data_IF_078667491955
#
_entry.id   IF_078667491955
#
_cell.length_a   1.000
_cell.length_b   1.000
_cell.length_c   1.000
_cell.angle_alpha   90.00
_cell.angle_beta   90.00
_cell.angle_gamma   90.00
#
_symmetry.space_group_name_H-M   'P 1'
#
loop_
_entity.id
_entity.type
_entity.pdbx_description
1 polymer ?
#
# COMPACT_ATOMS: atom_id res chain seq x y z
N UNK A 1 2.82 21.25 -2.10
CA UNK A 1 1.47 20.99 -1.33
C UNK A 1 1.44 19.86 -1.52
N UNK A 2 0.87 18.94 -0.51
CA UNK A 2 0.65 17.43 -0.12
C UNK A 2 -0.40 16.68 -1.57
N UNK A 3 0.63 15.84 -2.61
CA UNK A 3 -0.12 15.14 -3.69
C UNK A 3 -0.72 13.67 -2.80
N UNK A 4 -1.89 13.96 -2.50
CA UNK A 4 -3.16 12.94 -2.23
C UNK A 4 -3.39 12.58 -3.62
N UNK A 5 -3.44 10.57 -2.98
CA UNK A 5 -4.03 9.82 -4.33
C UNK A 5 -4.32 8.96 -3.28
N UNK A 6 -5.83 8.73 -3.80
CA UNK A 6 -7.09 7.74 -3.93
C UNK A 6 -7.18 6.46 -4.91
N UNK A 7 -7.03 5.51 -4.17
CA UNK A 7 -6.95 4.26 -5.31
C UNK A 7 -8.23 3.42 -4.32
N UNK A 8 -9.18 3.36 -5.03
CA UNK A 8 -10.51 2.43 -4.57
C UNK A 8 -10.41 1.58 -5.43
N UNK A 9 -9.56 0.90 -6.19
CA UNK A 9 -9.69 -0.64 -6.97
C UNK A 9 -8.50 -1.01 -6.84
N UNK A 10 -8.66 -2.45 -6.55
CA UNK A 10 -7.68 -3.19 -6.60
C UNK A 10 -7.57 -3.68 -8.48
N UNK A 11 -6.67 -3.25 -9.48
CA UNK A 11 -6.98 -4.23 -10.51
C UNK A 11 -6.49 -5.47 -10.82
N UNK A 12 -5.48 -6.28 -9.68
CA UNK A 12 -4.99 -7.60 -9.68
C UNK A 12 -6.11 -8.66 -10.09
N UNK A 13 -7.45 -8.47 -9.36
CA UNK A 13 -8.12 -9.73 -9.84
C UNK A 13 -8.47 -9.37 -11.29
N UNK A 14 -8.07 -8.90 -12.14
CA UNK A 14 -8.28 -8.59 -14.03
C UNK A 14 -7.03 -8.98 -14.30
N UNK A 15 -6.67 -9.52 -14.20
CA UNK A 15 -4.60 -9.61 -14.33
C UNK A 15 -4.25 -11.24 -14.02
N UNK A 16 -3.27 -11.41 -14.90
CA UNK A 16 -2.39 -12.87 -15.46
C UNK A 16 -1.46 -12.74 -14.28
N UNK A 17 -0.50 -13.66 -13.48
CA UNK A 17 0.07 -13.69 -12.30
C UNK A 17 1.41 -14.51 -13.34
N UNK A 18 2.45 -14.21 -13.27
CA UNK A 18 3.66 -15.06 -14.13
C UNK A 18 4.57 -14.31 -13.31
N UNK A 19 6.12 -15.13 -13.81
CA UNK A 19 7.34 -14.84 -13.02
C UNK A 19 8.10 -16.01 -12.41
N UNK A 20 9.41 -15.70 -11.89
CA UNK A 20 9.80 -16.36 -11.20
C UNK A 20 10.22 -16.97 -9.55
N UNK A 21 9.26 -15.62 -8.86
CA UNK A 21 9.40 -15.73 -7.49
C UNK A 21 8.37 -16.58 -6.81
N UNK A 22 8.14 -17.51 -5.92
CA UNK A 22 7.38 -18.37 -4.94
C UNK A 22 8.20 -19.59 -5.25
N UNK A 23 7.61 -20.16 -4.18
CA UNK A 23 8.17 -21.79 -3.60
C UNK A 23 7.34 -22.66 -3.75
N UNK A 24 7.25 -23.87 -4.15
CA UNK A 24 6.25 -24.85 -4.23
C UNK A 24 5.18 -24.99 -3.41
N UNK A 25 5.39 -24.71 -2.11
CA UNK A 25 4.94 -24.86 -1.24
C UNK A 25 3.50 -23.30 -0.62
N UNK A 26 4.73 -22.69 -1.12
CA UNK A 26 3.45 -21.04 -1.06
C UNK A 26 3.98 -20.02 -2.27
N UNK A 27 3.55 -20.73 -3.18
CA UNK A 27 2.95 -20.18 -4.92
C UNK A 27 2.66 -18.85 -4.69
N UNK A 28 3.35 -17.93 -6.05
CA UNK A 28 2.95 -16.77 -6.51
C UNK A 28 1.27 -17.03 -6.62
N UNK A 29 0.57 -18.05 -6.81
CA UNK A 29 -0.75 -18.03 -7.14
C UNK A 29 -1.35 -17.47 -5.93
N UNK A 30 -0.63 -17.91 -4.24
CA UNK A 30 -1.72 -17.41 -3.39
C UNK A 30 -1.81 -15.72 -3.13
N UNK A 31 -1.04 -15.13 -3.74
CA UNK A 31 -1.17 -13.42 -4.18
C UNK A 31 -2.16 -13.09 -4.80
N UNK A 32 -2.63 -13.68 -5.56
CA UNK A 32 -4.02 -13.76 -6.84
C UNK A 32 -5.13 -14.16 -5.99
N UNK A 33 -4.92 -15.20 -5.30
CA UNK A 33 -6.35 -16.06 -3.94
C UNK A 33 -6.55 -15.10 -3.36
N UNK A 34 -5.62 -14.03 -2.84
CA UNK A 34 -5.35 -13.13 -1.92
C UNK A 34 -6.14 -12.22 -2.02
N UNK A 35 -6.01 -11.61 -3.54
CA UNK A 35 -7.08 -10.56 -3.89
C UNK A 35 -7.93 -10.29 -4.20
N UNK A 36 -8.58 -11.45 -4.38
CA UNK A 36 -10.22 -11.99 -4.53
C UNK A 36 -10.60 -12.40 -3.31
N UNK A 37 -9.83 -12.80 -2.60
CA UNK A 37 -10.62 -13.81 -1.38
C UNK A 37 -11.34 -12.54 -0.60
N UNK A 38 -12.66 -13.10 -0.35
CA UNK A 38 -13.71 -11.80 0.63
C UNK A 38 -13.11 -11.75 2.04
N UNK A 39 -12.55 -12.72 2.45
CA UNK A 39 -12.04 -12.95 3.75
C UNK A 39 -10.01 -13.80 3.63
N UNK A 40 -9.50 -12.43 2.79
CA UNK A 40 -7.86 -12.99 2.87
C UNK A 40 -6.97 -13.14 3.81
N UNK A 41 -6.06 -14.27 3.39
CA UNK A 41 -5.50 -14.78 4.25
C UNK A 41 -3.84 -14.59 4.15
N UNK A 42 -3.31 -12.94 4.24
CA UNK A 42 -2.62 -12.34 3.46
C UNK A 42 -1.15 -12.82 4.37
N UNK A 43 -1.27 -12.90 5.86
CA UNK A 43 -0.36 -14.03 6.59
C UNK A 43 -0.68 -15.09 6.90
N UNK A 44 -1.34 -16.47 6.40
CA UNK A 44 -1.08 -17.48 6.80
C UNK A 44 -1.36 -18.26 5.10
N UNK A 45 -1.31 -17.23 4.30
CA UNK A 45 -1.07 -18.31 2.84
C UNK A 45 -0.57 -16.75 1.89
N UNK A 46 0.97 -16.57 2.30
CA UNK A 46 1.72 -15.60 1.65
C UNK A 46 2.74 -16.65 0.41
N UNK A 47 2.63 -15.59 -0.68
CA UNK A 47 3.69 -16.34 -1.63
C UNK A 47 4.98 -16.38 -0.86
N UNK A 48 5.57 -17.11 -0.56
CA UNK A 48 7.32 -17.22 -0.28
C UNK A 48 7.82 -17.67 -0.98
N UNK A 49 9.29 -16.85 -0.77
CA UNK A 49 10.34 -16.73 -1.87
C UNK A 49 11.81 -17.15 -1.32
N UNK A 50 12.29 -18.84 -1.69
CA UNK A 50 13.63 -19.12 -0.71
C UNK A 50 14.55 -18.81 -1.45
N UNK A 51 14.39 -18.77 -2.87
CA UNK A 51 15.63 -18.65 -3.59
C UNK A 51 16.43 -17.21 -3.32
N UNK A 52 16.47 -16.46 -2.33
CA UNK A 52 16.39 -15.26 -2.29
C UNK A 52 18.09 -14.34 -2.74
N UNK A 53 18.55 -15.14 -2.91
CA UNK A 53 20.64 -15.27 -3.38
C UNK A 53 20.08 -15.03 -5.16
N UNK A 54 19.56 -15.47 -5.60
CA UNK A 54 19.52 -15.25 -6.94
C UNK A 54 18.28 -14.47 -7.57
N UNK A 55 18.81 -13.03 -7.79
CA UNK A 55 18.38 -11.85 -8.55
C UNK A 55 17.19 -12.18 -9.64
N UNK A 56 17.36 -12.96 -10.39
CA UNK A 56 16.47 -13.42 -11.63
C UNK A 56 15.21 -14.61 -10.97
N UNK A 57 15.28 -14.93 -9.74
CA UNK A 57 14.85 -15.77 -9.02
C UNK A 57 12.93 -14.92 -8.40
N UNK A 58 14.15 -14.09 -8.26
CA UNK A 58 13.28 -12.97 -7.79
C UNK A 58 12.02 -11.85 -8.67
N UNK A 59 11.69 -12.35 -9.32
CA UNK A 59 10.82 -11.38 -10.37
C UNK A 59 9.35 -11.76 -10.32
N UNK A 60 8.70 -10.82 -10.39
CA UNK A 60 7.02 -11.42 -10.26
C UNK A 60 6.77 -10.15 -11.75
N UNK A 61 6.10 -10.84 -12.49
CA UNK A 61 5.62 -10.38 -13.73
C UNK A 61 3.72 -10.51 -13.57
N UNK A 62 3.25 -9.30 -13.56
CA UNK A 62 2.09 -8.83 -13.97
C UNK A 62 1.69 -8.73 -15.61
N UNK A 63 0.88 -9.60 -16.21
CA UNK A 63 0.36 -9.23 -17.70
C UNK A 63 -1.45 -9.05 -17.96
N UNK A 64 -1.64 -7.87 -18.47
CA UNK A 64 -2.40 -7.45 -18.83
C UNK A 64 -3.63 -8.01 -20.07
N UNK A 65 -4.76 -8.51 -19.40
CA UNK A 65 -5.75 -8.70 -20.56
C UNK A 65 -5.65 -7.64 -21.89
N UNK A 66 -5.70 -6.46 -21.50
CA UNK A 66 -6.11 -4.78 -22.03
C UNK A 66 -5.07 -4.04 -21.60
N UNK A 67 -4.67 -2.88 -22.24
CA UNK A 67 -3.91 -1.88 -22.03
C UNK A 67 -4.52 -0.84 -20.70
N UNK A 68 -4.73 -0.52 -19.36
CA UNK A 68 -4.81 -0.53 -18.41
C UNK A 68 -4.33 0.75 -18.29
N UNK A 69 -5.11 1.97 -17.42
CA UNK A 69 -3.52 3.29 -16.77
C UNK A 69 -3.58 2.66 -15.59
N UNK A 70 -2.62 2.81 -15.11
CA UNK A 70 -1.52 2.25 -13.52
C UNK A 70 -0.86 3.89 -13.15
N UNK A 71 -1.30 4.17 -11.84
CA UNK A 71 -0.51 4.97 -11.07
C UNK A 71 0.07 4.66 -9.81
N UNK A 72 -0.66 3.80 -9.10
CA UNK A 72 -0.38 3.15 -8.15
C UNK A 72 0.44 1.47 -7.98
N UNK A 73 1.69 1.12 -7.41
CA UNK A 73 1.64 -0.43 -7.20
C UNK A 73 2.20 -0.38 -5.74
N UNK A 74 1.69 -1.36 -4.94
CA UNK A 74 2.02 -1.62 -3.37
C UNK A 74 2.31 -2.79 -3.61
N UNK A 75 2.81 -3.34 -2.71
CA UNK A 75 4.02 -4.68 -2.03
C UNK A 75 3.34 -4.38 -0.88
N UNK A 76 2.33 -5.92 -0.29
CA UNK A 76 1.46 -5.46 1.33
C UNK A 76 2.07 -6.75 1.33
N UNK A 77 1.79 -6.61 3.06
CA UNK A 77 1.93 -7.43 4.15
C UNK A 77 3.55 -8.35 3.61
N UNK A 78 4.62 -7.47 3.52
CA UNK A 78 6.17 -8.02 3.33
C UNK A 78 6.65 -8.37 4.49
N UNK A 79 7.49 -9.64 4.67
CA UNK A 79 8.77 -9.17 5.42
C UNK A 79 9.98 -9.27 4.73
N UNK A 80 10.28 -8.59 4.00
CA UNK A 80 11.46 -8.04 3.53
C UNK A 80 12.02 -7.42 4.16
N UNK A 81 13.59 -7.52 3.84
CA UNK A 81 14.72 -6.95 5.04
C UNK A 81 14.75 -5.25 5.20
N UNK A 82 15.52 -4.83 5.94
CA UNK A 82 15.62 -3.49 5.96
C UNK A 82 16.75 -2.84 4.86
N UNK A 83 17.44 -3.78 4.05
CA UNK A 83 18.16 -3.12 2.83
C UNK A 83 17.43 -3.55 2.14
N UNK A 84 16.37 -4.21 1.69
CA UNK A 84 16.01 -4.53 0.61
C UNK A 84 15.03 -3.57 -0.27
N UNK A 85 15.91 -3.91 -1.52
CA UNK A 85 15.77 -2.70 -2.79
C UNK A 85 14.50 -3.48 -3.82
N UNK A 86 13.52 -2.60 -4.44
CA UNK A 86 12.55 -3.21 -5.31
C UNK A 86 12.97 -2.38 -6.80
N UNK A 87 12.66 -2.90 -7.78
CA UNK A 87 12.55 -2.36 -9.05
C UNK A 87 11.75 -2.78 -9.97
N UNK A 88 10.73 -1.62 -10.18
CA UNK A 88 9.90 -1.22 -10.96
C UNK A 88 9.84 -1.45 -12.61
N UNK A 89 9.55 -2.22 -13.69
CA UNK A 89 9.01 -2.02 -14.86
C UNK A 89 8.30 -1.95 -15.64
N UNK A 90 7.63 -1.26 -15.72
CA UNK A 90 6.23 -1.26 -16.77
C UNK A 90 6.16 -1.22 -18.17
N UNK A 91 5.89 -1.99 -19.19
CA UNK A 91 5.48 -2.20 -20.40
C UNK A 91 4.25 -1.54 -21.28
N UNK A 92 4.33 -0.53 -22.51
CA UNK A 92 3.84 0.21 -22.47
C UNK A 92 2.64 -0.83 -23.43
N UNK A 93 1.48 0.18 -24.28
CA UNK A 93 0.29 -0.40 -24.92
C UNK A 93 1.33 -1.72 -25.83
N UNK A 94 2.41 -1.50 -26.45
CA UNK A 94 2.54 -2.08 -27.34
C UNK A 94 3.79 -3.70 -26.42
N UNK A 95 3.57 -4.01 -25.23
CA UNK A 95 3.57 -5.21 -24.52
C UNK A 95 4.78 -5.42 -24.53
N UNK A 96 6.46 -5.05 -24.92
CA UNK A 96 7.65 -5.36 -25.13
C UNK A 96 8.14 -4.59 -23.79
N UNK A 97 8.47 -5.41 -22.78
CA UNK A 97 9.25 -5.33 -21.70
C UNK A 97 11.17 -4.64 -21.72
N UNK A 98 11.63 -5.06 -23.14
CA UNK A 98 12.69 -4.32 -23.50
C UNK A 98 12.68 -3.34 -24.25
N UNK A 99 11.84 -2.47 -23.99
CA UNK A 99 11.34 -1.34 -24.84
C UNK A 99 10.49 -0.49 -23.40
N UNK A 100 10.89 -0.53 -22.58
CA UNK A 100 10.35 -0.34 -21.15
C UNK A 100 9.40 1.04 -21.04
N UNK A 101 7.98 1.65 -20.79
CA UNK A 101 7.76 3.00 -20.90
C UNK A 101 8.26 3.74 -19.37
N UNK A 102 8.06 3.17 -18.67
CA UNK A 102 9.25 3.42 -17.53
C UNK A 102 9.66 2.26 -16.65
N UNK A 103 10.92 2.73 -16.09
CA UNK A 103 11.90 1.71 -15.58
C UNK A 103 12.09 2.43 -14.40
N UNK A 104 11.84 2.18 -13.10
CA UNK A 104 12.66 2.61 -11.88
C UNK A 104 14.08 2.56 -11.51
N UNK A 105 14.68 3.36 -10.95
CA UNK A 105 15.62 2.63 -9.93
C UNK A 105 15.37 1.57 -9.37
N UNK A 106 16.72 1.27 -8.70
CA UNK A 106 16.23 0.47 -7.28
C UNK A 106 16.29 1.25 -6.21
N UNK A 107 14.73 0.82 -5.51
CA UNK A 107 14.11 2.44 -4.49
C UNK A 107 13.99 0.94 -3.09
N UNK A 108 14.82 1.56 -2.33
CA UNK A 108 15.16 1.18 -1.18
C UNK A 108 13.12 0.63 -0.61
N UNK A 109 12.35 -0.55 0.31
CA UNK A 109 11.57 -1.00 0.57
C UNK A 109 11.33 -0.27 1.58
N UNK A 110 12.32 0.02 2.70
CA UNK A 110 12.59 0.69 3.67
C UNK A 110 12.99 2.07 3.44
N UNK A 111 12.50 3.08 3.48
CA UNK A 111 13.60 4.40 3.28
C UNK A 111 14.04 4.50 4.54
N UNK A 112 14.90 6.17 4.63
CA UNK A 112 15.45 6.18 5.81
C UNK A 112 14.18 7.25 6.46
N UNK A 113 13.88 6.95 8.05
CA UNK A 113 12.88 7.15 8.62
C UNK A 113 13.20 8.74 9.22
N UNK A 114 14.58 9.01 9.53
CA UNK A 114 15.21 9.80 10.61
C UNK A 114 16.05 10.59 10.30
N UNK A 115 16.59 12.04 10.20
CA UNK A 115 17.31 12.71 9.83
C UNK A 115 18.64 12.12 10.83
N UNK A 116 19.76 12.35 10.97
CA UNK A 116 20.88 11.68 11.60
C UNK A 116 20.53 12.67 12.77
N UNK A 117 20.61 14.17 12.56
CA UNK A 117 20.72 15.03 13.72
C UNK A 117 19.80 14.70 14.99
N UNK A 118 18.69 13.99 14.50
CA UNK A 118 17.54 14.07 15.50
C UNK A 118 17.92 12.30 16.11
N UNK A 119 18.65 11.81 15.90
CA UNK A 119 18.91 10.45 16.48
C UNK A 119 20.00 11.16 17.48
N UNK A 120 20.02 9.90 18.79
CA UNK A 120 21.04 10.12 19.57
C UNK A 120 22.56 10.10 19.08
N UNK A 121 23.59 10.58 19.32
CA UNK A 121 24.93 10.34 18.57
C UNK A 121 25.20 9.28 18.94
N UNK A 122 25.09 8.02 20.09
CA UNK A 122 25.40 6.69 20.12
C UNK A 122 24.52 5.52 19.34
N UNK A 123 23.48 6.02 18.44
CA UNK A 123 22.40 5.20 18.28
C UNK A 123 22.63 4.49 16.91
N UNK A 124 22.58 3.26 16.89
CA UNK A 124 22.68 2.29 16.27
C UNK A 124 22.35 3.12 14.35
N UNK A 125 21.32 3.43 14.38
CA UNK A 125 20.98 3.77 13.16
C UNK A 125 21.35 5.29 12.57
N UNK A 126 22.18 5.96 13.73
CA UNK A 126 23.10 7.37 13.27
C UNK A 126 22.70 7.84 11.71
N UNK A 127 24.18 7.17 11.34
CA UNK A 127 24.66 7.34 10.23
C UNK A 127 23.76 6.73 8.96
N UNK A 128 22.87 6.10 8.73
CA UNK A 128 21.94 5.61 7.97
C UNK A 128 20.07 5.92 8.18
N UNK A 129 20.34 6.80 9.37
CA UNK A 129 18.52 7.67 9.80
C UNK A 129 17.69 6.38 9.18
N UNK A 130 18.43 5.07 9.03
CA UNK A 130 16.86 3.70 8.81
C UNK A 130 16.25 3.46 10.08
N UNK A 131 14.73 3.20 9.71
CA UNK A 131 14.16 2.82 10.87
C UNK A 131 14.73 1.47 11.55
N UNK A 132 14.86 1.24 13.25
CA UNK A 132 14.92 -0.07 13.63
C UNK A 132 14.45 -1.16 13.17
N UNK A 133 14.25 -2.39 13.44
CA UNK A 133 13.76 -3.69 12.96
C UNK A 133 12.54 -3.52 13.93
N UNK A 134 12.35 -3.32 15.01
CA UNK A 134 11.25 -2.78 16.15
C UNK A 134 10.57 -1.61 15.65
N UNK A 135 11.51 -0.76 15.10
CA UNK A 135 10.51 0.77 14.64
C UNK A 135 9.69 0.44 13.70
N UNK A 136 9.71 -0.50 12.34
CA UNK A 136 9.26 -1.19 11.64
C UNK A 136 7.96 -2.01 11.55
N UNK A 137 8.36 -3.08 13.09
CA UNK A 137 7.28 -3.89 13.52
C UNK A 137 6.54 -3.63 14.13
N UNK A 138 6.18 -2.31 14.66
CA UNK A 138 4.75 -1.48 15.15
C UNK A 138 3.68 -1.56 14.42
N UNK A 139 3.90 -1.63 13.17
CA UNK A 139 3.05 -1.66 11.74
C UNK A 139 3.21 -2.59 11.11
N UNK A 140 1.98 -3.15 10.30
CA UNK A 140 2.21 -4.07 9.15
C UNK A 140 3.27 -3.39 8.28
N UNK A 141 3.73 -3.99 7.49
CA UNK A 141 5.06 -3.41 6.63
C UNK A 141 4.07 -3.36 5.27
N UNK A 142 4.09 -2.46 4.40
CA UNK A 142 3.64 -1.81 3.14
C UNK A 142 4.20 -1.05 2.45
N UNK A 143 4.15 -1.23 0.84
CA UNK A 143 4.79 -0.24 0.38
C UNK A 143 4.41 0.35 -0.51
N UNK A 144 3.97 1.24 -0.80
CA UNK A 144 3.65 1.99 -2.14
C UNK A 144 4.34 3.09 -2.97
N UNK A 145 4.48 2.62 -4.18
CA UNK A 145 5.14 3.37 -5.28
C UNK A 145 4.01 4.30 -6.05
N UNK A 146 4.09 5.03 -6.03
CA UNK A 146 3.25 6.14 -6.91
C UNK A 146 3.64 6.92 -7.89
N UNK A 147 3.32 6.52 -8.68
CA UNK A 147 3.92 7.16 -10.24
C UNK A 147 3.39 8.88 -10.71
N UNK A 148 4.24 10.02 -11.19
CA UNK A 148 3.43 11.00 -11.16
C UNK A 148 2.04 11.23 -11.89
N UNK A 149 1.94 10.28 -13.63
CA UNK A 149 0.94 10.29 -13.92
C UNK A 149 0.99 8.74 -14.03
N UNK A 150 -0.41 8.29 -15.36
CA UNK A 150 -1.26 7.46 -15.44
C UNK A 150 -0.55 6.88 -16.65
N UNK A 151 0.22 5.90 -16.34
CA UNK A 151 0.89 5.26 -17.41
C UNK A 151 0.05 4.33 -17.90
N UNK A 152 -0.43 4.17 -19.19
CA UNK A 152 -1.29 2.59 -20.22
C UNK A 152 -0.34 1.70 -19.86
N UNK A 153 -0.27 0.82 -19.11
CA UNK A 153 0.41 -0.59 -18.73
C UNK A 153 -0.18 -1.89 -19.68
N UNK A 154 0.59 -2.57 -20.24
CA UNK A 154 0.52 -3.63 -21.15
C UNK A 154 0.64 -5.31 -19.83
N UNK A 155 2.10 -4.79 -19.24
CA UNK A 155 3.04 -5.40 -18.58
C UNK A 155 3.49 -4.48 -17.20
N UNK A 156 3.62 -5.35 -16.29
CA UNK A 156 4.80 -4.52 -15.04
C UNK A 156 5.26 -6.23 -14.58
N UNK A 157 6.86 -5.91 -14.22
CA UNK A 157 7.51 -6.75 -13.90
C UNK A 157 8.09 -5.92 -12.16
N UNK A 158 7.98 -6.22 -11.15
CA UNK A 158 8.38 -6.27 -9.94
C UNK A 158 9.58 -7.11 -10.05
N UNK A 159 10.68 -6.33 -9.55
CA UNK A 159 12.13 -7.30 -9.15
C UNK A 159 12.23 -6.71 -7.81
N UNK A 160 12.74 -7.98 -7.10
CA UNK A 160 13.23 -7.78 -5.42
C UNK A 160 14.59 -8.23 -5.17
N UNK A 161 15.27 -7.49 -5.10
CA UNK A 161 17.00 -7.78 -4.52
C UNK A 161 16.39 -7.67 -2.90
N UNK A 162 16.77 -9.15 -2.33
CA UNK A 162 16.48 -9.10 -0.85
C UNK A 162 17.47 -10.50 -0.38
N UNK A 163 18.74 -10.35 -0.91
CA UNK A 163 19.61 -11.61 -1.03
C UNK A 163 20.18 -11.46 0.74
N UNK A 164 20.54 -10.24 1.29
CA UNK A 164 20.79 -10.60 2.44
C UNK A 164 20.25 -10.56 3.96
N UNK A 165 18.79 -11.13 3.32
CA UNK A 165 17.90 -11.50 4.77
C UNK A 165 18.47 -12.62 5.55
N UNK A 166 18.51 -11.97 6.58
CA UNK A 166 18.70 -12.79 7.60
C UNK A 166 17.57 -14.43 8.03
N UNK A 167 16.75 -14.51 7.59
CA UNK A 167 15.56 -15.60 7.41
C UNK A 167 15.70 -16.35 6.36
N UNK A 168 16.76 -16.08 5.11
CA UNK A 168 17.16 -17.06 3.95
C UNK A 168 15.74 -17.07 3.14
N UNK A 169 14.53 -16.20 3.45
CA UNK A 169 13.51 -16.40 2.55
C UNK A 169 12.76 -14.67 2.80
N UNK A 170 11.91 -14.40 1.42
CA UNK A 170 10.95 -13.61 2.54
C UNK A 170 9.46 -13.82 1.80
N UNK A 171 8.44 -13.21 2.64
CA UNK A 171 6.89 -13.22 2.36
C UNK A 171 6.32 -12.24 1.48
N UNK A 172 5.60 -12.18 0.55
CA UNK A 172 4.74 -10.58 0.19
C UNK A 172 3.01 -11.57 0.21
N UNK A 173 1.91 -11.22 1.34
CA UNK A 173 1.33 -11.03 1.44
C UNK A 173 0.54 -10.78 0.35
N UNK A 174 0.01 -9.93 -0.59
CA UNK A 174 -0.77 -9.31 -1.59
C UNK A 174 0.01 -8.29 -2.87
N UNK A 175 -0.17 -7.95 -3.75
CA UNK A 175 0.34 -6.96 -4.57
C UNK A 175 -1.34 -5.99 -4.84
N UNK A 176 -0.84 -4.59 -4.88
CA UNK A 176 -1.71 -3.48 -5.62
C UNK A 176 -1.58 -3.15 -6.24
N UNK A 177 -2.39 -3.13 -7.45
CA UNK A 177 -2.39 -1.98 -8.70
C UNK A 177 -3.00 -1.36 -9.04
N UNK A 178 -3.06 -0.24 -9.11
CA UNK A 178 -4.68 0.82 -9.08
C UNK A 178 -4.36 2.15 -10.01
N UNK A 179 -5.49 2.75 -10.77
CA UNK A 179 -5.52 4.24 -11.07
C UNK A 179 -5.85 4.77 -9.93
N UNK A 180 -5.11 5.71 -9.55
CA UNK A 180 -5.16 6.90 -8.88
C UNK A 180 -6.36 7.65 -9.26
N UNK A 181 -7.58 8.06 -8.28
CA UNK A 181 -8.12 9.70 -8.49
C UNK A 181 -7.20 10.55 -7.82
N UNK A 182 -7.20 11.65 -8.34
CA UNK A 182 -6.31 13.09 -7.77
C UNK A 182 -7.10 14.30 -8.26
N UNK A 183 -7.43 14.65 -7.50
CA UNK A 183 -8.56 16.10 -7.56
C UNK A 183 -7.58 17.04 -7.92
N UNK A 184 -7.92 18.71 -8.82
CA UNK A 184 -7.20 19.16 -9.14
C UNK A 184 -7.24 20.55 -7.76
N UNK A 185 -7.81 20.32 -7.00
CA UNK A 185 -8.11 20.66 -5.49
C UNK A 185 -7.97 19.63 -4.57
N UNK A 186 -6.96 19.38 -3.96
CA UNK A 186 -6.46 18.05 -2.96
C UNK A 186 -7.13 18.18 -1.93
N UNK A 187 -7.25 17.73 -1.03
CA UNK A 187 -8.09 17.56 0.26
C UNK A 187 -7.41 18.75 1.56
N UNK A 188 -8.37 19.12 1.96
CA UNK A 188 -8.27 20.09 3.03
C UNK A 188 -7.23 19.76 3.93
N UNK A 189 -6.74 21.04 4.61
CA UNK A 189 -5.54 21.08 5.60
C UNK A 189 -5.98 20.66 6.50
N UNK A 190 -5.52 19.72 7.74
CA UNK A 190 -5.97 18.97 8.73
C UNK A 190 -6.48 17.57 8.87
N UNK A 191 -6.48 17.17 7.78
CA UNK A 191 -6.94 15.82 7.75
C UNK A 191 -6.31 14.97 9.09
N UNK A 192 -7.07 14.21 9.61
CA UNK A 192 -7.28 13.17 11.17
C UNK A 192 -6.41 12.16 10.82
N UNK A 193 -5.47 11.91 11.32
CA UNK A 193 -4.58 10.72 11.42
C UNK A 193 -4.83 10.07 13.18
N UNK A 194 -5.15 8.80 13.37
CA UNK A 194 -5.97 8.34 15.26
C UNK A 194 -5.58 7.16 14.42
N UNK A 195 -5.55 6.19 15.94
CA UNK A 195 -5.11 4.84 16.38
C UNK A 195 -6.56 4.73 17.26
N UNK A 196 -7.06 3.91 16.69
CA UNK A 196 -8.71 2.82 17.29
C UNK A 196 -7.38 1.54 18.40
N UNK A 197 -7.80 2.10 19.56
CA UNK A 197 -7.55 0.75 20.08
C UNK A 197 -8.61 -0.56 19.93
N UNK A 198 -7.87 -1.80 20.11
CA UNK A 198 -9.19 -2.79 19.86
C UNK A 198 -8.94 -4.19 20.87
N UNK A 199 -7.97 -3.78 21.84
CA UNK A 199 -7.94 -4.68 23.21
C UNK A 199 -8.87 -4.95 23.87
N UNK A 200 -9.75 -5.86 24.10
CA UNK A 200 -10.97 -6.18 24.85
C UNK A 200 -10.82 -5.79 26.27
N UNK A 201 -11.16 -5.07 27.16
CA UNK A 201 -10.68 -5.03 28.91
C UNK A 201 -12.12 -5.10 29.49
N UNK A 202 -12.31 -6.78 30.30
CA UNK A 202 -13.19 -7.34 31.38
C UNK A 202 -12.77 -6.68 32.31
N UNK A 203 -13.93 -6.15 33.28
CA UNK A 203 -13.36 -5.94 34.86
C UNK A 203 -14.27 -6.96 36.14
N UNK A 204 -13.36 -7.77 36.80
CA UNK A 204 -14.42 -8.94 37.22
C UNK A 204 -15.37 -7.95 38.22
N UNK A 205 -16.06 -8.79 39.48
CA UNK A 205 -16.98 -8.01 40.52
C UNK A 205 -15.91 -7.49 41.33
N UNK A 206 -14.70 -7.58 41.66
CA UNK A 206 -13.72 -7.24 42.85
C UNK A 206 -13.33 -5.80 41.89
N UNK A 207 -13.53 -5.41 40.85
CA UNK A 207 -12.91 -4.41 39.91
C UNK A 207 -11.53 -4.52 39.21
N UNK A 208 -11.26 -6.27 39.24
CA UNK A 208 -9.70 -6.31 38.62
C UNK A 208 -10.27 -6.67 36.96
N UNK A 209 -9.39 -5.67 36.66
CA UNK A 209 -8.92 -5.57 35.09
C UNK A 209 -8.06 -6.78 34.28
N UNK A 210 -9.18 -7.25 33.44
CA UNK A 210 -8.23 -8.82 32.58
C UNK A 210 -8.50 -7.98 30.99
N UNK A 211 -7.00 -7.96 30.78
CA UNK A 211 -6.96 -6.95 28.97
C UNK A 211 -6.50 -8.26 28.08
N UNK A 212 -7.00 -8.19 26.97
CA UNK A 212 -6.88 -9.13 26.06
C UNK A 212 -6.05 -7.99 25.44
N UNK A 213 -4.82 -7.78 25.53
CA UNK A 213 -4.08 -7.14 24.25
C UNK A 213 -4.15 -7.46 22.26
N UNK A 214 -4.55 -6.45 21.54
CA UNK A 214 -4.51 -6.20 20.05
C UNK A 214 -4.11 -5.03 19.58
N UNK A 215 -3.49 -5.71 18.50
CA UNK A 215 -2.89 -4.90 17.80
C UNK A 215 -3.89 -3.35 17.17
N UNK A 216 -3.44 -2.08 17.79
CA UNK A 216 -4.16 -0.83 17.23
C UNK A 216 -3.97 -0.95 15.92
N UNK A 217 -5.43 -0.17 14.77
CA UNK A 217 -5.51 -0.05 13.69
C UNK A 217 -5.44 1.74 13.63
N UNK A 218 -4.83 1.77 12.72
CA UNK A 218 -4.75 3.39 11.92
C UNK A 218 -6.21 3.67 11.62
N UNK A 219 -6.59 4.73 11.80
CA UNK A 219 -7.57 5.51 10.89
C UNK A 219 -7.45 6.71 10.73
N UNK A 220 -7.79 6.98 9.42
CA UNK A 220 -7.49 8.50 8.67
C UNK A 220 -8.58 9.50 8.26
N UNK A 221 -9.30 10.08 8.23
CA UNK A 221 -10.17 11.19 7.92
C UNK A 221 -9.88 12.14 7.16
N UNK A 222 -10.09 12.33 5.80
CA UNK A 222 -9.88 13.53 5.17
C UNK A 222 -11.13 13.99 4.31
N UNK A 223 -11.19 15.40 4.42
CA UNK A 223 -12.10 16.02 3.75
C UNK A 223 -11.54 16.32 2.30
N UNK A 224 -12.72 16.56 1.45
CA UNK A 224 -11.87 16.95 -0.12
C UNK A 224 -13.20 18.18 -0.24
N UNK A 225 -12.79 19.55 0.46
CA UNK A 225 -14.49 20.93 0.09
C UNK A 225 -13.96 21.12 -0.79
N UNK A 226 -12.72 21.36 -2.35
CA UNK A 226 -12.93 22.42 -3.73
C UNK A 226 -13.45 21.17 -4.78
N UNK A 227 -14.12 20.08 -4.54
CA UNK A 227 -14.19 19.37 -5.10
C UNK A 227 -15.26 19.72 -6.89
N UNK A 228 -14.95 20.20 -8.48
CA UNK A 228 -15.53 20.39 -9.33
C UNK A 228 -16.84 18.95 -9.21
N UNK A 229 -18.01 19.16 -9.99
CA UNK A 229 -19.09 18.65 -10.11
C UNK A 229 -18.69 17.21 -10.54
N UNK A 230 -17.94 17.04 -11.74
CA UNK A 230 -17.37 15.86 -12.38
C UNK A 230 -16.50 15.02 -11.64
N UNK A 231 -15.85 15.85 -10.44
CA UNK A 231 -14.62 15.52 -9.84
C UNK A 231 -15.29 14.30 -8.67
N UNK A 232 -16.75 14.50 -8.44
CA UNK A 232 -17.61 14.66 -6.98
C UNK A 232 -18.18 12.75 -7.64
N UNK A 233 -19.27 13.50 -8.76
CA UNK A 233 -19.76 12.25 -9.38
C UNK A 233 -18.45 11.09 -9.52
N UNK A 234 -17.54 11.57 -10.22
CA UNK A 234 -16.74 10.32 -10.64
C UNK A 234 -16.40 9.69 -9.05
N UNK A 235 -16.19 10.43 -7.85
CA UNK A 235 -15.69 9.55 -6.79
C UNK A 235 -16.49 8.47 -6.26
N UNK A 236 -18.33 9.21 -6.39
CA UNK A 236 -19.25 8.48 -6.03
C UNK A 236 -19.63 7.30 -7.29
N UNK A 237 -19.37 7.35 -8.30
CA UNK A 237 -19.02 6.40 -8.99
C UNK A 237 -17.78 4.91 -8.66
N UNK A 238 -16.88 5.71 -7.91
CA UNK A 238 -15.99 4.65 -7.86
C UNK A 238 -16.30 4.03 -6.20
N UNK A 239 -16.63 4.82 -5.73
CA UNK A 239 -17.11 4.30 -4.37
C UNK A 239 -18.46 3.79 -4.41
N UNK A 240 -19.53 3.41 -5.23
CA UNK A 240 -20.41 2.65 -5.66
C UNK A 240 -20.09 0.83 -6.14
N UNK A 241 -18.68 1.11 -6.38
CA UNK A 241 -18.00 -0.34 -6.48
C UNK A 241 -17.49 -0.86 -5.53
N UNK A 242 -16.75 -0.03 -4.49
CA UNK A 242 -16.41 -0.59 -3.57
C UNK A 242 -17.50 -1.17 -2.56
N UNK A 243 -16.90 -2.82 -2.21
CA UNK A 243 -17.60 -3.25 -1.02
C UNK A 243 -17.33 -2.70 0.54
N UNK A 244 -17.68 -2.64 1.56
CA UNK A 244 -17.34 -2.50 3.02
C UNK A 244 -16.21 -3.62 3.24
N UNK A 245 -15.62 -4.72 2.54
CA UNK A 245 -14.51 -5.90 2.48
C UNK A 245 -13.00 -5.24 1.52
N UNK A 246 -13.59 -4.35 0.66
CA UNK A 246 -12.66 -4.26 -0.68
C UNK A 246 -11.50 -3.22 -0.07
N UNK A 247 -10.35 -3.46 -0.27
CA UNK A 247 -9.32 -3.13 -0.25
C UNK A 247 -9.39 -1.97 -0.62
N UNK A 248 -8.80 -0.74 -0.21
CA UNK A 248 -8.37 0.67 -0.44
C UNK A 248 -7.30 1.10 -0.17
N UNK A 249 -6.66 2.13 -0.68
CA UNK A 249 -5.55 3.27 -0.34
C UNK A 249 -5.43 4.23 -0.93
N UNK A 250 -5.51 4.27 0.39
CA UNK A 250 -5.03 6.55 0.22
C UNK A 250 -3.68 6.85 0.54
N UNK A 251 -3.22 7.61 -0.01
CA UNK A 251 -1.75 8.07 0.00
C UNK A 251 -1.88 9.71 -0.06
N UNK A 252 -1.71 10.07 1.55
CA UNK A 252 -1.52 11.46 1.97
C UNK A 252 -0.94 11.96 1.25
N UNK A 253 0.59 11.99 0.72
CA UNK A 253 1.22 12.80 0.06
C UNK A 253 2.47 11.62 -0.77
N UNK A 254 2.56 11.66 -2.02
CA UNK A 254 2.68 10.71 -2.39
C UNK A 254 4.54 11.32 -2.42
N UNK A 255 5.19 12.35 -2.15
CA UNK A 255 6.10 13.00 -2.18
C UNK A 255 7.17 12.76 -0.60
N UNK A 256 6.45 12.07 -0.08
CA UNK A 256 6.96 12.11 1.50
C UNK A 256 7.10 10.37 1.66
N UNK A 257 7.71 10.20 0.89
CA UNK A 257 8.60 8.61 1.16
C UNK A 257 8.73 8.52 2.51
N UNK A 258 9.64 9.36 3.56
CA UNK A 258 9.26 8.78 4.98
C UNK A 258 8.52 8.48 5.69
N UNK A 259 7.23 9.41 5.30
CA UNK A 259 6.31 9.31 6.13
C UNK A 259 5.02 8.00 5.41
N UNK A 260 5.38 8.01 3.98
CA UNK A 260 4.42 7.10 3.51
C UNK A 260 4.15 6.10 4.44
N UNK A 261 5.07 4.61 4.88
CA UNK A 261 5.22 3.88 5.77
C UNK A 261 3.75 3.99 7.17
N UNK A 262 4.23 5.63 7.54
CA UNK A 262 2.95 5.53 8.51
C UNK A 262 1.66 6.05 8.12
N UNK A 263 1.40 6.62 6.91
CA UNK A 263 0.11 7.32 6.63
C UNK A 263 -0.36 6.98 5.80
N UNK A 264 0.25 5.54 4.71
CA UNK A 264 -0.03 5.36 3.64
C UNK A 264 -0.31 3.94 3.39
N UNK A 265 -1.52 3.46 4.26
CA UNK A 265 -1.48 2.05 4.53
C UNK A 265 -2.58 1.05 3.54
N UNK A 266 -3.11 0.04 3.68
CA UNK A 266 -4.10 -1.11 2.79
C UNK A 266 -5.26 -0.52 3.98
N UNK A 267 -6.37 -0.36 3.42
CA UNK A 267 -8.05 0.39 4.09
C UNK A 267 -8.65 0.13 4.02
N UNK A 268 -9.84 -0.32 4.43
CA UNK A 268 -11.41 -0.46 3.80
C UNK A 268 -11.83 0.69 4.51
N UNK A 269 -13.29 0.97 3.54
CA UNK A 269 -14.02 2.46 3.89
C UNK A 269 -14.75 1.75 4.59
N UNK A 270 -14.91 3.31 5.67
CA UNK A 270 -16.07 3.14 7.13
C UNK A 270 -16.78 4.03 6.53
N UNK A 271 -16.98 5.13 6.60
CA UNK A 271 -17.83 5.89 5.84
C UNK A 271 -17.54 5.91 3.96
N UNK A 272 -18.60 5.99 3.54
CA UNK A 272 -18.21 6.01 2.14
C UNK A 272 -18.83 7.45 1.72
N UNK A 273 -18.01 7.98 1.11
CA UNK A 273 -18.09 9.54 0.68
C UNK A 273 -20.06 9.82 0.57
N UNK A 274 -20.14 10.97 1.53
CA UNK A 274 -21.18 11.00 1.28
C UNK A 274 -20.95 13.08 0.38
N UNK A 275 -21.59 13.14 -0.60
CA UNK A 275 -21.56 14.73 -1.73
C UNK A 275 -22.59 15.36 -1.08
N UNK A 276 -21.60 16.28 -0.17
CA UNK A 276 -22.49 17.28 -0.04
C UNK A 276 -22.37 18.25 -1.21
N UNK A 277 -23.54 18.95 -2.03
CA UNK A 277 -23.50 19.79 -3.06
C UNK A 277 -23.75 21.04 -2.24
N UNK A 278 -23.03 22.16 -2.75
CA UNK A 278 -22.71 22.98 -2.16
C UNK A 278 -23.07 24.09 -3.38
N UNK A 279 -23.74 25.11 -3.12
CA UNK A 279 -23.52 26.45 -4.12
C UNK A 279 -22.36 26.70 -4.53
N UNK A 280 -22.01 26.84 -5.72
CA UNK A 280 -20.98 27.80 -6.19
C UNK A 280 -19.72 26.36 -6.81
N UNK A 281 -20.28 25.54 -7.42
CA UNK A 281 -19.24 24.53 -7.44
C UNK A 281 -18.41 24.28 -7.09
N UNK A 282 -18.52 23.97 -5.39
CA UNK A 282 -17.19 23.46 -4.53
C UNK A 282 -18.46 22.12 -3.82
N UNK A 283 -18.21 21.45 -4.09
CA UNK A 283 -18.79 20.35 -3.49
C UNK A 283 -17.78 19.53 -2.23
N UNK A 284 -18.54 19.24 -1.08
CA UNK A 284 -17.34 18.64 -0.41
C UNK A 284 -17.65 17.29 -0.17
N UNK A 285 -16.78 15.83 0.01
CA UNK A 285 -16.86 15.20 0.66
C UNK A 285 -16.28 14.61 1.36
N UNK A 286 -16.33 13.58 2.71
CA UNK A 286 -15.60 13.28 3.43
C UNK A 286 -15.55 11.63 3.50
N UNK A 287 -14.49 11.15 3.58
CA UNK A 287 -14.09 9.83 4.00
C UNK A 287 -13.52 9.02 5.12
N UNK A 288 -13.44 8.20 5.42
CA UNK A 288 -12.78 7.89 6.56
C UNK A 288 -12.57 5.92 6.32
N UNK A 289 -10.78 6.09 6.32
CA UNK A 289 -10.43 4.89 6.12
C UNK A 289 -9.68 4.36 7.40
N UNK A 290 -10.32 2.92 7.27
CA UNK A 290 -9.41 2.16 8.52
C UNK A 290 -8.91 1.07 8.27
N UNK A 291 -7.35 0.72 9.06
CA UNK A 291 -6.22 -0.19 8.52
C UNK A 291 -7.13 -1.75 8.58
N UNK A 292 -6.74 -2.31 7.10
CA UNK A 292 -6.69 -3.91 7.40
C UNK A 292 -5.38 -4.33 7.99
N UNK A 293 -5.89 -4.99 9.37
CA UNK A 293 -4.92 -5.92 9.95
C UNK A 293 -5.10 -6.99 9.64
N UNK A 294 -3.87 -7.66 9.20
CA UNK A 294 -3.77 -9.23 7.97
C UNK A 294 -3.08 -9.91 9.55
#
# INVERSE_FOLDING_TARGET
MALGKLATRNLLPLLTLGGTAGSAALPLANIMANATAVSPRHLTKPMRQTNIATLSANVILITFDRPRGIDLIGILFHTLSLKAKIRVTIAGAGGSLSTPVYQSGWIRVHPRRYRSLSLPWNAANLWCGQALLADVDVFRRHRFLSLDAPLSASAVQIEIDDRDNAAGFYDIGNLYLSRTWKPVLNFDRGRRLGQVRRSKIEEAPSGRRFAEERMSRRRTTATWSGLTSDEALRLYDDCARVNDTDMVAFIPDSDDVAGSAREAYPATLVQLGEIQFTYERQHSVTMTFEEIIA
#
